data_IF_633518719251
#
_entry.id   IF_633518719251
#
_cell.length_a   1.000
_cell.length_b   1.000
_cell.length_c   1.000
_cell.angle_alpha   90.00
_cell.angle_beta   90.00
_cell.angle_gamma   90.00
#
_symmetry.space_group_name_H-M   'P 1'
#
loop_
_entity.id
_entity.type
_entity.pdbx_description
1 polymer ?
#
# COMPACT_ATOMS: atom_id res chain seq x y z
N UNK A 1 50.66 -32.30 44.49
CA UNK A 1 50.05 -31.45 43.09
C UNK A 1 48.62 -31.87 43.44
N UNK A 2 47.36 -31.75 44.56
CA UNK A 2 46.13 -32.22 44.51
C UNK A 2 45.05 -30.97 45.21
N UNK A 3 45.54 -29.65 44.82
CA UNK A 3 44.75 -28.52 45.95
C UNK A 3 44.04 -27.76 45.22
N UNK A 4 44.22 -27.60 43.76
CA UNK A 4 43.71 -26.71 42.45
C UNK A 4 42.81 -26.89 42.29
N UNK A 5 42.46 -28.33 42.49
CA UNK A 5 40.66 -28.49 41.75
C UNK A 5 39.70 -28.47 42.68
N UNK A 6 39.60 -28.73 43.67
CA UNK A 6 38.31 -28.09 44.59
C UNK A 6 38.03 -26.79 44.52
N UNK A 7 38.90 -26.09 44.29
CA UNK A 7 38.53 -24.43 44.11
C UNK A 7 37.56 -24.44 43.08
N UNK A 8 38.20 -24.75 41.82
CA UNK A 8 37.85 -24.53 40.82
C UNK A 8 36.11 -24.98 40.45
N UNK A 9 36.17 -26.37 41.35
CA UNK A 9 34.51 -26.88 41.60
C UNK A 9 33.45 -26.00 42.32
N UNK A 10 34.01 -25.48 42.80
CA UNK A 10 33.32 -24.53 44.43
C UNK A 10 32.74 -23.08 43.62
N UNK A 11 33.75 -22.72 43.01
CA UNK A 11 33.04 -21.26 41.92
C UNK A 11 32.52 -21.64 40.72
N UNK A 12 32.63 -22.56 40.07
CA UNK A 12 31.44 -23.32 39.38
C UNK A 12 30.11 -23.12 39.44
N UNK A 13 29.87 -24.18 40.82
CA UNK A 13 28.84 -24.29 41.27
C UNK A 13 28.50 -22.79 41.95
N UNK A 14 28.82 -22.02 42.77
CA UNK A 14 28.48 -20.47 42.97
C UNK A 14 27.95 -19.72 41.80
N UNK A 15 28.41 -19.66 40.64
CA UNK A 15 28.44 -19.38 39.46
C UNK A 15 26.97 -19.59 38.56
N UNK A 16 26.67 -20.90 39.22
CA UNK A 16 25.61 -21.40 38.81
C UNK A 16 24.79 -21.39 39.50
N UNK A 17 24.55 -21.10 40.80
CA UNK A 17 23.36 -20.94 41.28
C UNK A 17 23.13 -18.99 41.33
N UNK A 18 24.02 -18.65 41.45
CA UNK A 18 23.94 -17.13 40.61
C UNK A 18 23.47 -16.69 39.53
N UNK A 19 23.42 -17.51 38.82
CA UNK A 19 22.86 -17.58 37.20
C UNK A 19 21.34 -17.83 37.57
N UNK A 20 21.07 -19.21 38.19
CA UNK A 20 19.82 -19.50 38.24
C UNK A 20 18.70 -18.89 38.74
N UNK A 21 19.53 -17.61 39.71
CA UNK A 21 18.18 -16.79 40.32
C UNK A 21 17.96 -15.44 39.86
N UNK A 22 18.60 -15.15 38.42
CA UNK A 22 18.43 -14.17 37.14
C UNK A 22 17.15 -15.05 36.20
N UNK A 23 16.72 -15.88 36.52
CA UNK A 23 15.10 -16.61 35.57
C UNK A 23 14.26 -15.77 36.07
N UNK A 24 13.62 -14.44 36.03
CA UNK A 24 12.52 -13.69 36.56
C UNK A 24 11.56 -14.12 35.46
N UNK A 25 10.89 -14.91 35.55
CA UNK A 25 9.64 -14.92 34.32
C UNK A 25 9.11 -13.85 33.48
N UNK A 26 9.55 -13.99 32.41
CA UNK A 26 8.74 -12.93 31.74
C UNK A 26 7.32 -13.05 31.55
N UNK A 27 6.31 -12.68 32.60
CA UNK A 27 4.87 -11.79 32.08
C UNK A 27 5.03 -11.29 30.99
N UNK A 28 4.42 -11.80 29.60
CA UNK A 28 3.76 -10.62 28.93
C UNK A 28 2.27 -10.94 28.82
N UNK A 29 1.88 -9.54 28.53
CA UNK A 29 0.35 -9.19 28.24
C UNK A 29 -0.36 -10.07 27.24
N UNK A 30 -0.83 -11.09 27.44
CA UNK A 30 -1.53 -11.99 26.57
C UNK A 30 -3.36 -11.39 26.42
N UNK A 31 -3.36 -11.08 25.35
CA UNK A 31 -4.94 -10.62 24.63
C UNK A 31 -5.21 -11.67 23.86
N UNK A 32 -6.24 -12.27 24.32
CA UNK A 32 -7.47 -13.17 23.35
C UNK A 32 -8.52 -12.59 22.88
N UNK A 33 -8.53 -12.91 21.71
CA UNK A 33 -9.52 -12.01 20.91
C UNK A 33 -10.67 -12.54 20.56
N UNK A 34 -12.00 -12.45 20.76
CA UNK A 34 -13.27 -13.08 20.47
C UNK A 34 -13.87 -11.99 19.52
N UNK A 35 -14.19 -13.16 18.55
CA UNK A 35 -14.88 -12.31 17.34
C UNK A 35 -13.17 -12.54 15.74
N UNK A 36 -14.03 -11.77 14.93
CA UNK A 36 -13.52 -11.69 13.34
C UNK A 36 -12.66 -10.63 13.42
N UNK A 37 -10.98 -11.46 13.50
CA UNK A 37 -10.03 -9.77 13.09
C UNK A 37 -9.49 -10.41 12.12
N UNK A 38 -9.96 -10.68 11.13
CA UNK A 38 -8.69 -10.95 9.80
C UNK A 38 -7.66 -10.07 9.11
N UNK A 39 -7.15 -10.11 8.82
CA UNK A 39 -5.44 -9.97 8.50
C UNK A 39 -5.85 -9.00 7.50
N UNK A 40 -6.66 -9.01 6.88
CA UNK A 40 -7.09 -8.18 5.16
C UNK A 40 -8.69 -7.67 5.83
N UNK A 41 -8.86 -6.41 5.10
CA UNK A 41 -10.04 -5.76 5.90
C UNK A 41 -10.54 -4.84 4.95
N UNK A 42 -11.70 -4.38 4.40
CA UNK A 42 -12.56 -3.28 3.81
C UNK A 42 -12.12 -1.83 4.01
N UNK A 43 -11.98 -1.05 3.25
CA UNK A 43 -12.10 0.32 4.08
C UNK A 43 -13.53 0.59 4.15
N UNK A 44 -13.64 1.42 5.39
CA UNK A 44 -14.99 1.78 6.01
C UNK A 44 -16.18 0.77 6.36
N UNK A 45 -14.89 -0.91 6.63
CA UNK A 45 -15.82 -1.92 7.51
C UNK A 45 -15.77 -1.44 8.86
N UNK A 46 -16.95 -2.14 9.31
CA UNK A 46 -16.97 -1.52 10.84
C UNK A 46 -16.39 -3.20 11.60
N UNK A 47 -15.78 -2.69 13.13
CA UNK A 47 -14.83 -3.96 13.42
C UNK A 47 -15.74 -3.83 14.51
N UNK A 48 -15.74 -4.92 15.69
CA UNK A 48 -16.28 -5.09 16.57
C UNK A 48 -16.37 -6.50 17.28
N UNK A 49 -15.07 -6.28 18.21
CA UNK A 49 -14.34 -7.95 19.11
C UNK A 49 -13.95 -7.27 20.65
N UNK A 50 -14.57 -8.24 21.53
CA UNK A 50 -14.33 -8.39 23.06
C UNK A 50 -12.29 -9.15 22.66
N UNK A 51 -11.44 -7.99 23.75
CA UNK A 51 -10.57 -8.32 24.08
C UNK A 51 -10.75 -8.63 25.47
N UNK A 52 -10.18 -9.80 25.83
CA UNK A 52 -9.61 -10.55 27.26
C UNK A 52 -8.22 -10.26 27.44
N UNK A 53 -7.64 -9.30 28.43
CA UNK A 53 -6.29 -9.06 28.49
C UNK A 53 -6.10 -9.87 29.58
N UNK A 54 -4.70 -10.20 30.00
CA UNK A 54 -4.42 -10.86 30.90
C UNK A 54 -3.06 -11.38 30.88
N UNK A 55 -2.38 -11.93 32.35
CA UNK A 55 -1.04 -11.74 32.43
C UNK A 55 -0.12 -10.15 32.50
N UNK A 56 -0.77 -9.43 32.84
CA UNK A 56 -0.44 -7.91 33.10
C UNK A 56 0.31 -7.84 34.00
N UNK A 57 1.43 -7.60 33.97
CA UNK A 57 2.78 -7.66 34.69
C UNK A 57 2.69 -6.60 36.12
N UNK A 58 3.07 -7.32 37.23
CA UNK A 58 2.87 -6.77 38.40
C UNK A 58 3.33 -5.31 38.74
N UNK A 59 4.60 -5.12 38.21
CA UNK A 59 5.07 -3.63 37.67
C UNK A 59 4.61 -2.90 37.05
N UNK A 60 3.72 -2.94 36.34
CA UNK A 60 2.88 -2.10 35.35
C UNK A 60 1.94 -1.35 35.95
N UNK A 61 2.30 0.24 36.21
CA UNK A 61 1.35 0.74 36.98
C UNK A 61 0.17 1.54 35.63
N UNK A 62 0.36 1.34 34.50
CA UNK A 62 -0.69 1.78 33.41
C UNK A 62 -0.93 0.69 32.62
N UNK A 63 -1.73 0.29 31.64
CA UNK A 63 -1.88 0.01 30.40
C UNK A 63 -2.46 1.22 29.52
N UNK A 64 -1.96 1.24 28.36
CA UNK A 64 -1.72 1.89 27.20
C UNK A 64 -2.49 1.32 26.44
N UNK A 65 -3.75 1.67 25.69
CA UNK A 65 -4.32 1.18 24.36
C UNK A 65 -4.39 2.24 22.81
N UNK A 66 -3.71 1.86 22.21
CA UNK A 66 -3.99 2.64 20.72
C UNK A 66 -4.46 1.75 19.82
N UNK A 67 -5.38 2.58 18.59
CA UNK A 67 -5.85 1.87 17.62
C UNK A 67 -5.68 2.91 16.50
N UNK A 68 -6.22 2.29 15.43
CA UNK A 68 -5.80 2.74 14.23
C UNK A 68 -7.48 2.98 13.59
N UNK A 69 -8.42 2.43 14.22
CA UNK A 69 -9.59 2.08 13.67
C UNK A 69 -10.09 4.02 14.44
N UNK A 70 -11.38 4.15 13.44
CA UNK A 70 -11.83 5.43 13.69
C UNK A 70 -13.26 4.91 14.21
N UNK A 71 -13.72 6.42 15.30
CA UNK A 71 -15.28 6.24 15.62
C UNK A 71 -16.43 5.87 14.82
N UNK A 72 -17.13 4.88 15.50
CA UNK A 72 -18.14 5.04 14.16
C UNK A 72 -19.60 4.78 14.89
N UNK A 73 -20.70 6.16 14.33
CA UNK A 73 -21.85 5.90 14.86
C UNK A 73 -21.61 6.54 16.56
N UNK A 74 -22.63 6.57 17.23
CA UNK A 74 -22.72 6.54 19.08
C UNK A 74 -22.09 5.35 19.51
N UNK A 75 -21.50 4.69 19.07
CA UNK A 75 -20.42 3.37 20.15
C UNK A 75 -19.39 4.05 20.14
N UNK A 76 -19.10 4.03 21.64
CA UNK A 76 -17.84 4.02 22.08
C UNK A 76 -16.21 3.30 21.82
N UNK A 77 -15.56 3.34 21.08
CA UNK A 77 -14.32 2.77 20.61
C UNK A 77 -13.83 1.81 21.68
N UNK A 78 -13.60 2.46 22.98
CA UNK A 78 -13.43 1.07 24.15
C UNK A 78 -14.59 1.45 24.82
N UNK A 79 -15.34 -0.08 25.61
CA UNK A 79 -15.82 0.36 26.58
C UNK A 79 -15.28 -1.16 27.85
N UNK A 80 -14.85 -0.91 28.59
CA UNK A 80 -14.54 -1.46 29.58
C UNK A 80 -16.02 -1.80 30.33
N UNK A 81 -17.17 -3.24 30.29
CA UNK A 81 -18.09 -3.00 30.95
C UNK A 81 -18.13 -3.08 32.82
N UNK A 82 -16.80 -4.28 32.87
CA UNK A 82 -16.54 -4.38 33.98
C UNK A 82 -16.07 -2.80 34.84
N UNK A 83 -15.37 -1.82 34.22
CA UNK A 83 -14.82 -1.07 35.06
C UNK A 83 -16.09 0.22 35.07
N UNK A 84 -16.85 0.22 34.41
CA UNK A 84 -17.95 1.36 34.08
C UNK A 84 -17.36 2.39 33.31
N UNK A 85 -16.61 2.18 32.75
CA UNK A 85 -15.24 3.37 31.68
C UNK A 85 -15.54 3.23 30.12
N UNK A 86 -15.85 3.94 29.83
CA UNK A 86 -15.98 4.07 28.20
C UNK A 86 -15.37 5.24 27.44
N UNK A 87 -14.62 4.98 26.47
CA UNK A 87 -13.69 6.36 25.48
C UNK A 87 -13.95 6.20 24.18
N UNK A 88 -14.18 7.24 23.74
CA UNK A 88 -13.81 7.38 22.06
C UNK A 88 -12.72 7.93 21.74
N UNK A 89 -11.31 7.83 22.16
CA UNK A 89 -10.12 8.45 22.17
C UNK A 89 -9.19 7.09 21.55
N UNK A 90 -8.92 7.47 20.38
CA UNK A 90 -7.96 6.64 19.78
C UNK A 90 -6.77 5.73 20.78
N UNK A 91 -6.04 6.73 21.83
CA UNK A 91 -5.07 6.46 22.75
C UNK A 91 -5.55 6.52 23.68
N UNK A 92 -5.73 5.81 25.03
CA UNK A 92 -6.72 5.41 25.85
C UNK A 92 -5.65 4.85 26.79
N UNK A 93 -5.54 5.59 27.94
CA UNK A 93 -4.48 5.15 29.05
C UNK A 93 -5.38 4.43 30.22
N UNK A 94 -5.28 3.50 30.84
CA UNK A 94 -5.93 2.91 32.26
C UNK A 94 -5.02 2.42 32.98
N UNK A 95 -5.18 3.09 34.50
CA UNK A 95 -4.32 2.75 35.82
C UNK A 95 -4.61 1.26 35.97
N UNK A 96 -3.57 0.60 36.32
CA UNK A 96 -3.40 -0.75 36.82
C UNK A 96 -3.76 -0.71 38.22
N UNK A 97 -4.35 -1.04 38.73
CA UNK A 97 -4.57 -1.91 40.10
C UNK A 97 -4.25 -3.19 40.65
N UNK A 98 -3.50 -3.41 42.05
CA UNK A 98 -2.94 -4.17 42.65
C UNK A 98 -3.80 -5.49 42.47
N UNK A 99 -5.06 -5.26 41.92
CA UNK A 99 -6.14 -6.47 41.96
C UNK A 99 -6.57 -6.83 40.65
N UNK A 100 -6.38 -6.23 39.57
CA UNK A 100 -6.86 -6.52 38.33
C UNK A 100 -5.89 -7.58 37.45
N UNK A 101 -6.00 -8.82 37.57
CA UNK A 101 -5.57 -9.62 36.79
C UNK A 101 -5.87 -9.99 35.46
N UNK A 102 -7.59 -9.38 34.65
CA UNK A 102 -7.73 -9.51 33.62
C UNK A 102 -8.67 -8.16 33.08
N UNK A 103 -8.60 -8.02 32.48
CA UNK A 103 -9.69 -7.02 31.69
C UNK A 103 -10.12 -7.34 30.88
N UNK A 104 -11.16 -6.91 30.42
CA UNK A 104 -12.35 -7.43 29.32
C UNK A 104 -12.99 -5.92 28.72
N UNK A 105 -12.75 -5.80 27.31
CA UNK A 105 -12.89 -4.33 26.70
C UNK A 105 -13.78 -4.77 25.32
N UNK A 106 -14.78 -4.54 25.32
CA UNK A 106 -15.41 -4.11 23.53
C UNK A 106 -14.36 -3.42 22.71
N UNK A 107 -13.64 -3.89 21.67
CA UNK A 107 -13.55 -2.90 20.45
C UNK A 107 -14.92 -2.81 19.88
N UNK A 108 -15.01 -1.34 19.35
CA UNK A 108 -15.27 -1.38 18.29
C UNK A 108 -14.61 -0.12 17.48
N UNK A 109 -14.68 0.17 16.32
CA UNK A 109 -14.62 1.22 15.28
C UNK A 109 -15.02 0.95 13.26
N UNK A 110 -14.38 1.83 13.30
CA UNK A 110 -14.46 2.04 11.41
C UNK A 110 -13.18 1.70 11.03
N UNK A 111 -12.53 0.95 10.33
CA UNK A 111 -11.42 0.91 9.20
C UNK A 111 -11.35 2.65 8.86
N UNK A 112 -9.81 2.72 8.46
CA UNK A 112 -10.02 4.43 8.38
C UNK A 112 -10.22 4.47 6.56
N UNK A 113 -10.49 5.62 5.98
CA UNK A 113 -10.34 6.18 4.95
C UNK A 113 -9.13 6.04 4.26
N UNK A 114 -9.09 5.21 2.85
CA UNK A 114 -7.81 5.49 2.45
C UNK A 114 -7.98 6.20 0.76
N UNK A 115 -9.14 6.40 -0.30
CA UNK A 115 -9.77 6.67 -0.80
C UNK A 115 -9.89 7.86 -0.71
N UNK A 116 -9.09 8.95 -1.63
CA UNK A 116 -10.14 10.02 -1.84
C UNK A 116 -10.54 10.13 -3.33
N UNK A 117 -11.51 10.91 -3.30
CA UNK A 117 -12.17 10.85 -4.83
C UNK A 117 -11.93 12.37 -5.29
N UNK A 118 -11.58 12.96 -6.07
CA UNK A 118 -11.75 14.54 -6.62
C UNK A 118 -12.33 14.03 -8.01
N UNK A 119 -13.29 14.99 -8.34
CA UNK A 119 -14.00 15.47 -9.16
C UNK A 119 -14.20 16.28 -10.43
N UNK A 120 -13.43 16.27 -11.28
CA UNK A 120 -13.16 17.76 -12.24
C UNK A 120 -13.92 17.60 -13.03
N UNK A 121 -14.84 18.27 -13.39
CA UNK A 121 -16.13 18.27 -14.51
C UNK A 121 -16.07 16.80 -14.89
N UNK A 122 -15.34 16.45 -16.66
CA UNK A 122 -15.84 14.84 -16.66
C UNK A 122 -14.77 14.17 -16.61
N UNK A 123 -13.58 14.51 -15.42
CA UNK A 123 -12.37 13.25 -14.92
C UNK A 123 -12.53 13.58 -13.39
N UNK A 124 -12.70 12.12 -13.02
CA UNK A 124 -12.59 11.48 -11.75
C UNK A 124 -10.80 11.09 -11.44
N UNK A 125 -10.42 11.98 -10.51
CA UNK A 125 -9.49 11.53 -9.40
C UNK A 125 -9.40 10.74 -8.50
N UNK A 126 -8.69 9.77 -8.08
CA UNK A 126 -9.01 8.31 -7.54
C UNK A 126 -7.06 8.34 -6.72
N UNK A 127 -6.99 9.09 -5.92
CA UNK A 127 -5.81 8.92 -4.73
C UNK A 127 -6.13 8.16 -3.97
N UNK A 128 -4.84 7.07 -3.61
CA UNK A 128 -4.78 6.09 -2.49
C UNK A 128 -3.57 6.33 -1.59
N UNK A 129 -4.02 6.52 -0.27
CA UNK A 129 -2.92 6.50 0.86
C UNK A 129 -2.00 5.83 0.28
N UNK A 130 -0.51 5.81 0.63
CA UNK A 130 0.59 5.18 0.20
C UNK A 130 0.56 3.98 1.85
N UNK A 131 0.13 4.27 2.86
CA UNK A 131 -0.42 3.49 3.87
C UNK A 131 -1.12 2.55 3.67
N UNK A 132 -1.24 1.14 3.34
CA UNK A 132 -2.05 0.14 3.00
C UNK A 132 -2.27 -0.75 4.01
N UNK A 133 -1.32 -0.67 4.73
CA UNK A 133 -0.58 -2.09 5.58
C UNK A 133 -0.13 -1.43 7.37
N UNK A 134 -0.05 -2.38 7.87
CA UNK A 134 0.03 -1.84 9.72
C UNK A 134 -0.77 -1.32 10.48
N UNK A 135 -1.43 -0.88 9.97
CA UNK A 135 -2.84 -0.84 10.56
C UNK A 135 -2.90 -1.48 12.04
N UNK A 136 -3.21 -0.82 12.86
CA UNK A 136 -3.84 -2.13 14.12
C UNK A 136 -5.11 -1.53 14.46
N UNK A 137 -5.55 -2.89 14.92
CA UNK A 137 -7.08 -3.16 15.60
C UNK A 137 -6.66 -2.33 16.98
N UNK A 138 -5.72 -2.68 17.23
CA UNK A 138 -4.88 -2.63 18.88
C UNK A 138 -3.66 -2.93 18.88
N UNK A 139 -3.15 -1.70 19.56
CA UNK A 139 -1.94 -1.81 20.53
C UNK A 139 -1.74 -1.74 22.07
N UNK A 140 -1.53 -2.59 22.77
CA UNK A 140 -1.59 -3.19 24.15
C UNK A 140 -0.01 -2.67 24.98
N UNK A 141 -0.09 -2.24 25.71
CA UNK A 141 1.57 -1.84 26.39
C UNK A 141 1.75 -1.35 27.58
N UNK A 142 1.98 -2.01 28.94
CA UNK A 142 1.86 -1.91 29.75
C UNK A 142 3.63 -1.17 29.82
N UNK A 143 3.16 0.30 30.69
CA UNK A 143 3.99 1.01 31.29
C UNK A 143 4.26 1.15 32.64
N UNK A 144 5.48 1.69 33.48
CA UNK A 144 5.82 2.41 34.89
C UNK A 144 5.29 3.64 35.18
N UNK A 145 5.33 3.83 35.87
CA UNK A 145 4.54 5.14 36.63
C UNK A 145 5.39 6.31 35.69
N UNK A 146 6.25 6.03 35.11
CA UNK A 146 7.25 7.24 34.53
C UNK A 146 6.61 7.28 32.64
N UNK A 147 5.91 6.26 32.25
CA UNK A 147 5.46 6.25 30.77
C UNK A 147 6.53 5.03 29.90
N UNK A 148 7.07 4.43 30.95
CA UNK A 148 8.53 3.73 30.23
C UNK A 148 7.76 2.20 29.50
N UNK A 149 8.09 1.92 28.60
CA UNK A 149 7.47 0.61 28.38
C UNK A 149 8.37 -0.58 29.29
N UNK A 150 6.90 -1.44 29.86
CA UNK A 150 7.58 -2.88 30.47
C UNK A 150 7.23 -3.70 29.09
N UNK A 151 8.04 -4.85 29.28
CA UNK A 151 8.19 -6.08 28.22
C UNK A 151 6.54 -6.67 28.45
N UNK A 152 6.79 -6.92 27.18
CA UNK A 152 5.31 -7.49 27.32
C UNK A 152 4.14 -6.85 26.45
N UNK A 153 4.54 -6.45 25.55
CA UNK A 153 3.59 -5.48 24.95
C UNK A 153 2.40 -6.81 23.55
N UNK A 154 1.39 -6.24 23.08
CA UNK A 154 0.47 -7.11 22.12
C UNK A 154 -0.02 -6.30 21.20
N UNK A 155 0.20 -6.11 19.97
CA UNK A 155 -0.60 -6.25 19.07
C UNK A 155 -0.70 -6.93 17.57
N UNK A 156 -1.99 -6.55 17.24
CA UNK A 156 -3.14 -6.85 16.07
C UNK A 156 -2.94 -5.54 15.08
N UNK A 157 -2.69 -6.56 14.35
CA UNK A 157 -2.41 -5.30 12.86
C UNK A 157 -3.35 -6.06 11.59
N UNK A 158 -3.53 -5.31 10.52
CA UNK A 158 -5.20 -5.16 8.96
C UNK A 158 -4.04 -4.27 8.26
N UNK A 159 -4.23 -5.21 7.17
CA UNK A 159 -4.41 -4.45 5.72
C UNK A 159 -5.37 -3.52 5.17
N UNK A 160 -5.60 -2.78 4.52
CA UNK A 160 -6.60 -2.22 3.77
C UNK A 160 -6.73 -2.85 2.36
N UNK A 161 -7.30 -3.64 2.19
CA UNK A 161 -7.76 -4.34 0.98
C UNK A 161 -8.32 -2.88 -0.43
N UNK A 162 -7.76 -2.75 -1.36
CA UNK A 162 -8.04 -1.80 -2.28
C UNK A 162 -8.22 -2.62 -3.84
N UNK A 163 -9.20 -3.33 -4.59
CA UNK A 163 -9.64 -4.03 -5.32
C UNK A 163 -8.52 -3.24 -6.26
N UNK A 164 -8.85 -1.81 -6.82
CA UNK A 164 -8.27 -1.02 -7.71
C UNK A 164 -6.84 -0.80 -7.48
N UNK A 165 -6.14 -1.28 -6.46
CA UNK A 165 -4.88 -1.09 -6.56
C UNK A 165 -4.41 -2.43 -6.96
N UNK A 166 -4.63 -3.53 -6.28
CA UNK A 166 -4.37 -4.90 -6.45
C UNK A 166 -4.58 -5.53 -7.86
N UNK A 167 -5.37 -5.02 -8.08
CA UNK A 167 -6.03 -4.89 -9.96
C UNK A 167 -4.79 -4.52 -10.79
N UNK A 168 -4.93 -2.96 -10.39
CA UNK A 168 -3.66 -2.47 -11.23
C UNK A 168 -2.27 -3.17 -11.39
N UNK A 169 -1.49 -3.75 -10.16
CA UNK A 169 -0.49 -3.74 -10.02
C UNK A 169 -0.40 -5.17 -10.43
N UNK A 170 -1.57 -5.74 -10.57
CA UNK A 170 -1.58 -7.22 -11.22
C UNK A 170 -1.24 -7.24 -12.53
N UNK A 171 -1.88 -6.29 -13.58
CA UNK A 171 -1.99 -5.44 -14.53
C UNK A 171 -0.42 -4.85 -15.08
N UNK A 172 -0.21 -4.15 -14.34
CA UNK A 172 0.97 -3.21 -14.88
C UNK A 172 2.32 -4.74 -14.52
N UNK A 173 2.37 -5.54 -13.90
CA UNK A 173 3.09 -6.63 -14.09
C UNK A 173 3.39 -7.17 -14.93
N UNK A 174 2.45 -7.51 -15.78
CA UNK A 174 2.27 -8.19 -17.24
C UNK A 174 2.92 -7.23 -18.09
N UNK A 175 2.86 -5.89 -18.03
CA UNK A 175 3.74 -5.30 -19.18
C UNK A 175 5.32 -5.03 -19.15
N UNK A 176 5.95 -5.49 -20.03
CA UNK A 176 7.11 -5.87 -20.01
C UNK A 176 7.88 -4.95 -20.56
N UNK A 177 7.14 -3.65 -21.02
CA UNK A 177 7.78 -2.29 -21.80
C UNK A 177 8.67 -1.84 -20.50
N UNK A 178 9.41 -1.28 -19.70
CA UNK A 178 9.68 -0.50 -18.63
C UNK A 178 9.17 1.06 -18.92
N UNK A 179 9.16 1.91 -19.77
CA UNK A 179 8.52 2.82 -20.12
C UNK A 179 7.36 2.92 -19.67
N UNK A 180 6.04 1.97 -20.18
CA UNK A 180 4.99 2.05 -20.11
C UNK A 180 4.30 1.75 -18.89
N UNK A 181 5.30 0.60 -18.18
CA UNK A 181 5.08 0.78 -16.81
C UNK A 181 5.30 1.32 -16.05
N UNK A 182 6.25 2.09 -16.17
CA UNK A 182 6.27 3.53 -15.55
C UNK A 182 5.61 4.85 -15.75
N UNK A 183 5.15 4.56 -17.16
CA UNK A 183 3.82 5.72 -17.74
C UNK A 183 2.88 5.48 -16.30
N UNK A 184 2.42 4.25 -16.80
CA UNK A 184 0.95 4.04 -16.24
C UNK A 184 1.10 3.59 -14.79
N UNK A 185 1.85 3.59 -14.09
CA UNK A 185 2.13 3.89 -12.47
C UNK A 185 2.04 5.64 -12.29
N UNK A 186 2.92 6.24 -13.03
CA UNK A 186 3.11 7.65 -12.54
C UNK A 186 1.23 8.21 -13.18
N UNK A 187 0.24 7.60 -13.96
CA UNK A 187 -1.13 8.11 -14.23
C UNK A 187 -2.21 7.13 -13.03
N UNK A 188 -1.39 6.31 -12.62
CA UNK A 188 -2.49 5.69 -11.46
C UNK A 188 -2.27 6.51 -10.17
N UNK A 189 -0.99 6.80 -9.84
CA UNK A 189 -0.25 7.63 -8.60
C UNK A 189 -0.44 8.64 -8.56
N UNK A 190 -1.40 9.60 -9.87
CA UNK A 190 -1.90 11.13 -9.91
C UNK A 190 -3.11 11.13 -9.73
N UNK A 191 -3.87 9.77 -9.91
CA UNK A 191 -5.44 9.28 -9.62
C UNK A 191 -5.75 9.00 -11.08
N UNK A 192 -5.22 9.08 -12.05
CA UNK A 192 -5.91 8.57 -12.98
C UNK A 192 -6.25 6.97 -13.31
N UNK A 193 -6.69 6.61 -12.05
CA UNK A 193 -6.79 4.96 -11.83
C UNK A 193 -7.31 4.85 -12.80
N UNK A 194 -8.72 5.15 -13.48
CA UNK A 194 -9.23 4.29 -14.64
C UNK A 194 -8.96 4.56 -15.99
N UNK A 195 -7.97 5.33 -16.19
CA UNK A 195 -7.21 5.56 -17.17
C UNK A 195 -6.31 5.02 -17.32
N UNK A 196 -5.49 4.54 -15.97
CA UNK A 196 -4.48 3.77 -16.53
C UNK A 196 -4.80 2.46 -16.26
N UNK A 197 -5.78 2.43 -15.59
CA UNK A 197 -6.47 0.62 -15.40
C UNK A 197 -6.83 0.09 -17.10
N UNK A 198 -7.67 1.11 -17.67
CA UNK A 198 -8.32 0.86 -19.38
C UNK A 198 -7.17 0.60 -20.01
N UNK A 199 -6.16 1.59 -20.01
CA UNK A 199 -4.80 1.16 -20.92
C UNK A 199 -3.72 -0.12 -20.78
N UNK A 200 -3.64 -0.45 -19.73
CA UNK A 200 -3.24 -1.47 -18.39
C UNK A 200 -4.06 -2.69 -19.74
N UNK A 201 -5.06 -2.95 -19.71
CA UNK A 201 -5.88 -3.58 -20.10
C UNK A 201 -5.67 -3.87 -21.74
N UNK A 202 -5.85 -2.51 -22.63
CA UNK A 202 -5.43 -2.40 -23.86
C UNK A 202 -4.30 -3.07 -24.08
N UNK A 203 -3.13 -2.54 -23.61
CA UNK A 203 -1.48 -3.09 -23.62
C UNK A 203 -1.64 -4.82 -23.51
N UNK A 204 -1.93 -4.99 -22.52
CA UNK A 204 -2.30 -6.78 -22.18
C UNK A 204 -2.81 -7.35 -23.40
N UNK A 205 -4.16 -7.01 -24.48
CA UNK A 205 -4.98 -7.50 -24.91
C UNK A 205 -4.75 -7.03 -26.04
N UNK A 206 -3.74 -6.47 -26.56
CA UNK A 206 -2.73 -6.04 -27.77
C UNK A 206 -1.92 -6.59 -27.89
N UNK A 207 -0.94 -7.15 -26.93
CA UNK A 207 0.27 -8.07 -27.12
C UNK A 207 -0.07 -9.35 -27.27
N UNK A 208 -1.21 -10.17 -26.82
CA UNK A 208 -1.94 -10.86 -27.16
C UNK A 208 -2.41 -11.04 -28.85
N UNK A 209 -3.01 -10.08 -29.31
CA UNK A 209 -2.84 -9.72 -31.01
C UNK A 209 -2.23 -9.41 -31.92
N UNK A 210 -0.85 -8.64 -31.70
CA UNK A 210 -0.08 -8.06 -32.59
C UNK A 210 1.30 -8.88 -32.56
N UNK A 211 1.05 -9.88 -34.04
CA UNK A 211 2.56 -9.73 -34.93
C UNK A 211 2.39 -9.11 -35.76
N UNK A 212 3.14 -7.74 -35.60
CA UNK A 212 3.72 -7.02 -36.78
C UNK A 212 4.01 -7.60 -37.93
N UNK A 213 3.91 -7.69 -39.40
CA UNK A 213 4.12 -8.54 -40.54
C UNK A 213 6.44 -7.92 -40.51
N UNK A 214 6.71 -8.71 -41.12
CA UNK A 214 8.38 -8.55 -40.91
C UNK A 214 8.59 -7.27 -41.61
N UNK A 215 8.16 -6.78 -42.67
CA UNK A 215 7.80 -5.60 -43.48
C UNK A 215 7.39 -4.68 -42.71
N UNK A 216 6.07 -4.41 -42.08
CA UNK A 216 5.94 -3.34 -41.30
C UNK A 216 6.89 -2.58 -40.00
N UNK A 217 7.75 -3.88 -39.19
CA UNK A 217 8.93 -3.37 -38.80
C UNK A 217 9.83 -2.68 -38.97
N UNK A 218 10.34 -3.41 -40.54
CA UNK A 218 11.12 -2.51 -41.44
C UNK A 218 11.19 -1.16 -41.43
N UNK A 219 9.95 -1.31 -42.46
CA UNK A 219 9.36 0.24 -42.96
C UNK A 219 9.43 1.16 -41.74
N UNK A 220 8.95 0.95 -40.45
CA UNK A 220 9.06 1.82 -39.32
C UNK A 220 10.60 2.08 -38.69
N UNK A 221 11.51 1.05 -38.58
CA UNK A 221 12.39 1.32 -38.03
C UNK A 221 13.60 2.08 -39.30
N UNK A 222 12.97 2.13 -41.01
CA UNK A 222 13.15 2.92 -41.28
C UNK A 222 13.04 4.69 -41.19
N UNK A 223 11.56 4.67 -40.93
CA UNK A 223 11.48 6.39 -40.48
C UNK A 223 11.90 6.73 -39.37
N UNK A 224 12.00 5.58 -38.29
CA UNK A 224 12.44 5.89 -36.64
C UNK A 224 13.81 6.32 -37.32
N UNK A 225 14.91 5.75 -38.24
CA UNK A 225 16.46 6.47 -38.40
C UNK A 225 16.55 7.85 -38.87
N UNK A 226 15.00 8.62 -39.63
CA UNK A 226 14.57 9.85 -40.06
C UNK A 226 14.83 10.84 -38.62
N UNK A 227 14.65 10.95 -37.29
CA UNK A 227 14.65 11.08 -35.79
C UNK A 227 16.40 11.13 -35.44
N UNK A 228 16.50 12.54 -34.85
CA UNK A 228 17.49 13.15 -34.56
C UNK A 228 17.60 12.60 -33.30
N UNK A 229 16.53 13.24 -32.28
CA UNK A 229 16.58 12.63 -31.02
C UNK A 229 16.04 11.36 -30.82
N UNK A 230 17.07 10.67 -30.10
CA UNK A 230 17.01 9.16 -29.55
C UNK A 230 15.62 8.97 -28.43
N UNK A 231 15.12 9.96 -28.15
CA UNK A 231 14.25 10.07 -26.58
C UNK A 231 13.01 9.36 -27.40
N UNK A 232 12.87 10.30 -28.86
CA UNK A 232 11.83 10.59 -29.16
C UNK A 232 11.51 9.35 -29.73
N UNK A 233 12.72 8.73 -30.72
CA UNK A 233 12.49 7.79 -31.63
C UNK A 233 12.68 5.99 -30.45
N UNK A 234 12.98 6.13 -29.71
CA UNK A 234 12.66 5.04 -28.87
C UNK A 234 11.39 5.02 -28.10
N UNK A 235 10.32 6.04 -28.05
CA UNK A 235 9.36 6.35 -27.57
C UNK A 235 8.30 5.59 -28.58
N UNK A 236 8.46 6.19 -30.36
CA UNK A 236 7.77 5.95 -30.85
C UNK A 236 7.96 4.21 -31.30
N UNK A 237 9.45 3.53 -31.41
CA UNK A 237 9.41 2.22 -30.97
C UNK A 237 8.44 1.23 -30.28
N UNK A 238 8.73 2.09 -28.82
CA UNK A 238 7.87 1.62 -27.90
C UNK A 238 6.34 1.43 -27.89
N UNK A 239 5.74 2.32 -29.00
CA UNK A 239 4.62 2.67 -29.42
C UNK A 239 4.34 1.24 -30.40
N UNK A 240 5.20 1.90 -31.33
CA UNK A 240 5.08 0.17 -32.16
C UNK A 240 5.30 -1.05 -31.79
N UNK A 241 5.94 -1.23 -31.36
CA UNK A 241 6.25 -2.80 -30.38
C UNK A 241 5.04 -3.42 -29.64
N UNK A 242 4.02 -2.60 -29.30
CA UNK A 242 2.67 -2.21 -28.73
C UNK A 242 1.66 -2.79 -30.01
N UNK A 243 1.75 -3.19 -30.82
CA UNK A 243 0.79 -3.01 -31.86
C UNK A 243 0.55 -1.78 -32.75
N UNK A 244 0.86 -0.79 -32.02
CA UNK A 244 0.45 0.32 -32.59
C UNK A 244 1.17 0.83 -33.88
N UNK A 245 0.58 -0.07 -34.77
CA UNK A 245 1.43 -0.10 -36.02
C UNK A 245 1.06 1.17 -36.72
N UNK A 246 0.08 1.10 -36.63
CA UNK A 246 -0.65 2.80 -37.86
C UNK A 246 -0.73 3.73 -37.11
N UNK A 247 -0.95 3.87 -35.72
CA UNK A 247 -0.86 5.05 -35.08
C UNK A 247 0.76 5.67 -35.25
N UNK A 248 1.70 4.80 -34.53
CA UNK A 248 3.03 5.39 -34.19
C UNK A 248 3.38 5.85 -35.94
N UNK A 249 2.97 4.68 -36.73
CA UNK A 249 3.09 5.40 -38.26
C UNK A 249 2.78 6.82 -38.67
N UNK A 250 1.51 7.06 -38.38
CA UNK A 250 0.94 8.45 -38.49
C UNK A 250 1.45 9.78 -37.97
N UNK A 251 1.44 8.82 -36.70
CA UNK A 251 2.75 9.70 -35.33
C UNK A 251 4.06 10.16 -36.36
N UNK A 252 4.54 8.83 -36.65
CA UNK A 252 6.30 9.28 -36.84
C UNK A 252 6.13 10.34 -37.89
N UNK A 253 5.24 9.82 -39.17
CA UNK A 253 4.80 10.86 -40.42
C UNK A 253 4.98 12.17 -39.97
N UNK A 254 3.56 12.29 -39.15
CA UNK A 254 3.37 13.90 -38.76
C UNK A 254 4.72 14.88 -38.34
N UNK A 255 5.28 13.61 -37.10
CA UNK A 255 6.73 14.79 -36.58
C UNK A 255 7.79 15.32 -37.91
N UNK A 256 7.78 13.63 -38.65
CA UNK A 256 8.76 14.23 -39.55
C UNK A 256 8.37 15.31 -40.38
N UNK A 257 7.12 15.44 -41.02
CA UNK A 257 6.58 16.51 -41.74
C UNK A 257 6.47 18.07 -40.97
N UNK A 258 6.19 17.90 -39.99
CA UNK A 258 6.47 19.25 -38.69
C UNK A 258 7.83 19.52 -38.85
N UNK A 259 8.39 18.65 -38.71
CA UNK A 259 10.33 19.22 -38.59
C UNK A 259 10.80 19.80 -39.51
N UNK A 260 10.49 19.40 -41.03
CA UNK A 260 10.49 19.83 -41.92
C UNK A 260 9.38 20.99 -42.20
N UNK A 261 8.79 21.84 -41.67
CA UNK A 261 8.33 23.00 -41.77
C UNK A 261 8.27 23.80 -40.53
N UNK A 262 9.49 23.39 -39.29
CA UNK A 262 9.18 24.70 -38.63
C UNK A 262 11.03 24.35 -37.96
N UNK A 263 11.35 25.99 -37.87
CA UNK A 263 12.30 26.36 -37.16
C UNK A 263 12.10 27.13 -35.94
N UNK A 264 12.74 26.76 -35.21
CA UNK A 264 13.10 27.35 -33.80
C UNK A 264 11.82 26.54 -32.22
N UNK A 265 12.89 25.81 -31.61
CA UNK A 265 12.84 25.68 -30.46
C UNK A 265 11.71 25.85 -29.46
N UNK A 266 10.26 25.70 -29.38
CA UNK A 266 9.24 25.44 -28.63
C UNK A 266 8.79 23.94 -28.72
N UNK A 267 9.58 22.80 -29.32
CA UNK A 267 9.46 21.55 -29.50
C UNK A 267 9.17 20.65 -28.38
N UNK A 268 10.10 20.38 -27.10
CA UNK A 268 10.87 19.85 -26.37
C UNK A 268 9.18 19.46 -25.30
N UNK A 269 8.59 20.95 -25.30
CA UNK A 269 7.39 20.78 -24.23
C UNK A 269 5.90 20.44 -25.29
N UNK A 270 6.06 20.70 -26.21
CA UNK A 270 4.98 20.32 -27.09
C UNK A 270 4.69 18.92 -27.26
N UNK A 271 6.25 17.82 -27.17
CA UNK A 271 5.94 16.54 -27.04
C UNK A 271 5.33 15.49 -26.40
N UNK A 272 5.91 16.44 -24.91
CA UNK A 272 5.73 15.57 -24.31
C UNK A 272 3.96 15.85 -23.98
N UNK A 273 3.56 16.52 -24.39
CA UNK A 273 1.79 17.26 -24.22
C UNK A 273 1.58 16.21 -25.61
N UNK A 274 1.77 16.31 -26.46
CA UNK A 274 1.42 15.74 -27.84
C UNK A 274 1.26 14.06 -27.82
N UNK A 275 2.34 13.51 -27.17
CA UNK A 275 2.55 12.32 -26.72
C UNK A 275 1.13 11.65 -25.82
N UNK A 276 1.04 12.46 -24.72
CA UNK A 276 -0.16 12.31 -23.51
C UNK A 276 -1.22 12.27 -24.22
N UNK A 277 -1.62 13.80 -25.26
CA UNK A 277 -3.08 13.92 -25.84
C UNK A 277 -3.29 13.35 -26.76
N UNK A 278 -2.55 12.51 -27.66
CA UNK A 278 -2.58 11.20 -28.71
C UNK A 278 -3.02 9.99 -27.77
N UNK A 279 -2.15 9.71 -27.08
CA UNK A 279 -3.16 8.74 -26.41
C UNK A 279 -4.11 8.91 -25.75
N UNK A 280 -4.66 10.14 -25.17
CA UNK A 280 -6.37 10.73 -25.24
C UNK A 280 -6.74 10.62 -25.78
N UNK A 281 -6.44 10.94 -27.38
CA UNK A 281 -7.72 10.90 -27.97
C UNK A 281 -7.43 9.46 -29.29
N UNK A 282 -6.49 8.49 -29.06
CA UNK A 282 -6.72 7.59 -29.77
C UNK A 282 -7.75 6.66 -28.81
N UNK A 283 -7.69 7.08 -26.91
CA UNK A 283 -8.58 6.63 -26.53
C UNK A 283 -10.01 7.04 -26.69
N UNK A 284 -10.13 8.14 -26.27
CA UNK A 284 -11.37 8.78 -26.93
C UNK A 284 -12.19 8.95 -28.19
N UNK A 285 -11.09 8.60 -29.46
CA UNK A 285 -11.59 8.34 -30.84
C UNK A 285 -12.20 7.11 -31.24
N UNK A 286 -11.74 5.69 -30.38
CA UNK A 286 -12.03 4.27 -29.98
C UNK A 286 -12.99 4.03 -29.13
N UNK A 287 -13.63 4.77 -28.22
CA UNK A 287 -14.37 5.20 -26.89
C UNK A 287 -15.80 4.98 -27.72
N UNK A 288 -15.56 6.30 -28.62
CA UNK A 288 -16.98 6.59 -29.40
C UNK A 288 -17.45 5.68 -30.50
N UNK A 289 -16.74 5.34 -30.97
CA UNK A 289 -16.78 4.24 -32.18
C UNK A 289 -17.45 2.80 -31.30
N UNK A 290 -17.23 2.75 -30.07
CA UNK A 290 -17.56 1.60 -29.27
C UNK A 290 -19.12 1.52 -28.74
N UNK A 291 -19.57 3.21 -28.78
CA UNK A 291 -20.87 3.77 -28.33
C UNK A 291 -21.97 3.31 -29.37
N UNK A 292 -21.59 3.63 -30.46
CA UNK A 292 -22.16 3.56 -31.80
C UNK A 292 -22.83 2.27 -32.29
N UNK A 293 -22.19 1.17 -31.61
CA UNK A 293 -22.20 -0.43 -31.80
C UNK A 293 -23.46 -1.00 -31.04
N UNK A 294 -23.89 -0.26 -30.43
CA UNK A 294 -25.35 -1.01 -29.60
C UNK A 294 -26.62 -0.41 -29.74
#
# INVERSE_FOLDING_TARGET
MRKGHKACTLTLCLLYFFFSWFTVPASAVEVNVEGDHPAEVKEKQEISCVLTISGIPSAADYLYFDTDLEKYDDKPIYNFTELNLQSNESHFELPVKDDIKKIVVQLNGQVPGVTEVQQYEKLTLVKYDSKRTGYAYYRIKPTDEKGNAIQGSDTSTFTIAVTDVDSFEKKAAQIEDPFLSMYLQDMFDRGLVTEANKLADYLIEKKTESLATEEESQQFKEKLNGFSDSVLGMKLQAFFDLGLHNESNELADYLLQEKADASNMKWKYALGFLATALLGFVIGLRLKNSEDEE
#
